data_IF_142420607970
#
_entry.id   IF_142420607970
#
_cell.length_a   1.000
_cell.length_b   1.000
_cell.length_c   1.000
_cell.angle_alpha   90.00
_cell.angle_beta   90.00
_cell.angle_gamma   90.00
#
_symmetry.space_group_name_H-M   'P 1'
#
loop_
_entity.id
_entity.type
_entity.pdbx_description
1 polymer ?
#
# COMPACT_ATOMS: atom_id res chain seq x y z
N UNK A 1 33.41 -6.15 43.85
CA UNK A 1 32.19 -5.82 43.92
C UNK A 1 31.57 -4.32 44.55
N UNK A 2 30.88 -3.99 44.16
CA UNK A 2 29.98 -4.48 43.28
C UNK A 2 29.88 -4.01 42.16
N UNK A 3 29.10 -4.83 41.49
CA UNK A 3 28.68 -5.19 39.42
C UNK A 3 27.93 -3.91 39.37
N UNK A 4 28.23 -2.72 38.69
CA UNK A 4 27.08 -2.30 37.83
C UNK A 4 26.04 -3.12 37.27
N UNK A 5 24.98 -3.06 37.08
CA UNK A 5 24.43 -3.53 36.59
C UNK A 5 24.12 -2.78 35.23
N UNK A 6 24.07 -3.45 34.27
CA UNK A 6 23.98 -2.81 32.81
C UNK A 6 22.30 -2.56 32.71
N UNK A 7 22.23 -1.04 32.81
CA UNK A 7 20.98 -0.41 32.44
C UNK A 7 20.05 -1.58 31.47
N UNK A 8 18.63 -1.75 31.55
CA UNK A 8 17.81 -1.97 30.58
C UNK A 8 17.95 -1.07 28.76
N UNK A 9 17.81 -2.41 28.02
CA UNK A 9 17.67 -2.23 27.17
C UNK A 9 17.62 -0.91 26.25
N UNK A 10 18.65 -0.82 25.20
CA UNK A 10 18.78 0.08 23.71
C UNK A 10 17.30 -0.56 22.81
N UNK A 11 15.91 -0.07 22.90
CA UNK A 11 15.20 -0.58 22.44
C UNK A 11 15.52 0.30 21.16
N UNK A 12 15.67 -1.21 19.84
CA UNK A 12 16.35 -0.68 19.32
C UNK A 12 15.02 0.53 18.30
N UNK A 13 15.49 1.87 17.95
CA UNK A 13 14.16 2.44 17.54
C UNK A 13 14.08 2.13 16.36
N UNK A 14 13.35 1.61 15.71
CA UNK A 14 12.32 1.40 14.37
C UNK A 14 11.22 2.48 13.77
N UNK A 15 12.53 3.30 13.19
CA UNK A 15 11.42 4.71 12.57
C UNK A 15 9.64 3.98 11.92
N UNK A 16 9.08 5.17 11.77
CA UNK A 16 7.78 4.45 11.51
C UNK A 16 7.37 5.21 10.25
N UNK A 17 8.68 5.45 9.39
CA UNK A 17 8.88 5.81 8.15
C UNK A 17 10.05 6.61 7.08
N UNK A 18 10.06 6.05 5.98
CA UNK A 18 11.58 6.08 5.17
C UNK A 18 11.57 7.01 4.47
N UNK A 19 12.85 7.91 3.58
CA UNK A 19 13.28 8.57 2.75
C UNK A 19 12.76 10.20 3.05
N UNK A 20 13.13 11.24 2.61
CA UNK A 20 13.16 12.39 2.62
C UNK A 20 12.20 12.69 1.40
N UNK A 21 11.46 14.19 1.63
CA UNK A 21 10.48 14.53 0.06
C UNK A 21 11.69 14.73 -0.94
N UNK A 22 11.37 14.32 -2.24
CA UNK A 22 12.18 14.50 -3.39
C UNK A 22 13.26 12.88 -3.75
N UNK A 23 13.67 12.11 -2.46
CA UNK A 23 14.12 11.34 -2.59
C UNK A 23 13.90 9.95 -3.47
N UNK A 24 14.52 9.21 -4.48
CA UNK A 24 14.23 8.34 -5.46
C UNK A 24 14.84 6.92 -4.14
N UNK A 25 13.70 6.36 -3.87
CA UNK A 25 14.17 4.64 -3.12
C UNK A 25 13.51 3.70 -4.24
N UNK A 26 14.34 2.83 -3.70
CA UNK A 26 14.32 1.80 -4.77
C UNK A 26 13.80 0.36 -3.94
N UNK A 27 13.08 0.25 -3.60
CA UNK A 27 12.09 -1.00 -2.57
C UNK A 27 12.27 -2.89 -3.48
N UNK A 28 12.74 -3.43 -2.97
CA UNK A 28 12.81 -4.71 -2.85
C UNK A 28 12.55 -5.72 -1.93
N UNK A 29 11.16 -6.23 -2.22
CA UNK A 29 10.24 -6.80 -1.21
C UNK A 29 10.93 -8.03 -0.52
N UNK A 30 11.05 -8.59 0.63
CA UNK A 30 11.13 -9.53 1.64
C UNK A 30 10.72 -10.74 1.54
N UNK A 31 10.97 -12.20 1.99
CA UNK A 31 10.16 -12.78 2.37
C UNK A 31 9.79 -13.11 3.94
N UNK A 32 8.78 -13.08 4.48
CA UNK A 32 8.40 -12.72 5.74
C UNK A 32 9.37 -13.30 6.57
N UNK A 33 9.86 -12.65 7.85
CA UNK A 33 10.86 -12.73 8.44
C UNK A 33 11.98 -12.67 8.37
N UNK A 34 11.93 -12.21 7.05
CA UNK A 34 14.12 -12.44 5.81
C UNK A 34 14.65 -11.00 6.83
N UNK A 35 15.66 -11.07 7.11
CA UNK A 35 16.09 -9.69 7.37
C UNK A 35 16.75 -8.78 6.10
N UNK A 36 16.88 -9.53 5.04
CA UNK A 36 16.93 -8.77 3.68
C UNK A 36 15.66 -9.13 2.69
N UNK A 37 16.02 -8.43 1.23
CA UNK A 37 15.73 -8.38 -0.07
C UNK A 37 15.26 -10.13 -0.42
N UNK A 38 14.54 -10.32 -0.82
CA UNK A 38 14.71 -11.74 -1.68
C UNK A 38 15.40 -11.58 -3.11
N UNK A 39 16.23 -12.22 -2.95
CA UNK A 39 17.06 -12.05 -4.32
C UNK A 39 16.43 -11.86 -5.77
N UNK A 40 15.44 -12.71 -5.92
CA UNK A 40 14.59 -12.88 -6.82
C UNK A 40 13.32 -11.25 -7.22
N UNK A 41 13.49 -11.15 -5.71
CA UNK A 41 12.51 -10.05 -5.99
C UNK A 41 12.33 -8.91 -6.53
N UNK A 42 11.25 -8.12 -7.50
CA UNK A 42 11.36 -7.33 -8.36
C UNK A 42 11.71 -6.24 -7.55
N UNK A 43 12.63 -5.42 -8.10
CA UNK A 43 13.26 -3.69 -7.88
C UNK A 43 11.83 -2.94 -8.30
N UNK A 44 11.27 -2.40 -6.93
CA UNK A 44 10.06 -1.15 -7.28
C UNK A 44 10.87 0.40 -7.09
N UNK A 45 10.85 0.91 -8.16
CA UNK A 45 11.29 2.72 -7.93
C UNK A 45 10.50 3.52 -7.69
N UNK A 46 10.08 3.78 -6.72
CA UNK A 46 9.68 5.15 -6.19
C UNK A 46 10.27 6.61 -6.13
N UNK A 47 9.74 7.68 -6.24
CA UNK A 47 10.07 9.01 -5.66
C UNK A 47 9.15 8.76 -4.81
N UNK A 48 9.91 9.86 -3.90
CA UNK A 48 8.92 10.48 -2.67
C UNK A 48 8.50 11.56 -2.67
N UNK A 49 7.22 11.80 -3.02
CA UNK A 49 6.73 13.53 -3.08
C UNK A 49 7.34 14.61 -2.59
N UNK A 50 7.65 16.06 -3.29
CA UNK A 50 7.88 16.53 -2.36
C UNK A 50 7.01 17.51 -1.76
N UNK A 51 5.42 16.71 -1.50
CA UNK A 51 4.43 17.61 -1.90
C UNK A 51 4.34 17.87 -0.61
N UNK A 52 3.53 19.64 -0.76
CA UNK A 52 3.85 20.20 0.79
C UNK A 52 2.93 20.15 1.38
N UNK A 53 1.34 19.30 1.47
CA UNK A 53 0.31 18.56 2.18
C UNK A 53 1.22 18.18 3.70
N UNK A 54 2.18 18.76 4.58
CA UNK A 54 2.27 18.10 5.62
C UNK A 54 1.44 17.30 6.24
N UNK A 55 -0.05 17.52 6.40
CA UNK A 55 -0.83 16.75 6.73
C UNK A 55 -1.09 15.40 6.36
N UNK A 56 -0.99 15.83 5.23
CA UNK A 56 -1.22 14.27 4.45
C UNK A 56 -0.21 13.13 4.53
N UNK A 57 0.52 13.21 4.88
CA UNK A 57 1.74 12.70 4.92
C UNK A 57 2.62 11.58 3.82
N UNK A 58 1.77 12.32 2.41
CA UNK A 58 2.32 11.47 1.39
C UNK A 58 4.22 11.48 1.30
N UNK A 59 4.94 12.63 1.71
CA UNK A 59 5.82 12.73 0.78
C UNK A 59 7.19 11.78 1.97
N UNK A 60 6.71 10.68 2.66
CA UNK A 60 7.20 9.58 3.08
C UNK A 60 7.16 8.00 2.43
N UNK A 61 7.57 7.07 2.95
CA UNK A 61 7.45 5.91 2.68
C UNK A 61 6.80 5.09 4.23
N UNK A 62 5.98 4.49 4.34
CA UNK A 62 5.50 4.25 5.66
C UNK A 62 5.60 2.90 5.74
N UNK A 63 6.47 2.57 7.19
CA UNK A 63 6.54 1.07 7.06
C UNK A 63 5.67 0.36 7.57
N UNK A 64 4.41 0.39 7.56
CA UNK A 64 2.94 -0.39 7.21
C UNK A 64 2.89 -0.50 5.59
N UNK A 65 3.65 0.12 4.75
CA UNK A 65 3.17 -0.05 3.39
C UNK A 65 4.38 -0.63 2.57
N UNK A 66 5.32 -0.76 3.34
CA UNK A 66 6.81 -1.47 3.42
C UNK A 66 6.44 -3.02 3.68
N UNK A 67 6.02 -3.39 4.63
CA UNK A 67 5.41 -4.67 5.50
C UNK A 67 4.20 -5.10 4.69
N UNK A 68 3.32 -4.19 4.16
CA UNK A 68 2.32 -4.88 3.51
C UNK A 68 3.09 -5.52 2.02
N UNK A 69 3.47 -4.79 1.07
CA UNK A 69 4.45 -5.02 0.24
C UNK A 69 5.41 -6.49 0.63
N UNK A 70 5.77 -6.71 1.68
CA UNK A 70 6.25 -7.90 1.82
C UNK A 70 5.40 -9.04 2.05
N UNK A 71 4.25 -8.98 2.44
CA UNK A 71 3.13 -9.55 2.60
C UNK A 71 2.57 -9.88 1.37
N UNK A 72 2.28 -8.74 0.77
CA UNK A 72 2.00 -9.71 -0.72
C UNK A 72 2.79 -10.62 -1.50
N UNK A 73 4.27 -10.04 -1.51
CA UNK A 73 5.05 -11.26 -2.19
C UNK A 73 4.72 -12.03 -1.52
N UNK A 74 5.02 -12.40 -0.52
CA UNK A 74 5.37 -13.61 0.44
C UNK A 74 4.46 -14.60 0.38
N UNK A 75 2.99 -13.73 -0.39
CA UNK A 75 1.94 -14.45 -0.55
C UNK A 75 0.85 -14.57 0.55
N UNK A 76 1.48 -13.86 1.58
CA UNK A 76 0.53 -13.86 3.14
C UNK A 76 -0.64 -13.26 2.95
N UNK A 77 -0.35 -11.76 1.96
CA UNK A 77 -1.20 -11.11 1.82
C UNK A 77 -1.97 -11.29 0.59
N UNK A 78 -2.49 -12.66 0.14
CA UNK A 78 -2.86 -13.03 -1.01
C UNK A 78 -3.50 -12.19 -1.89
N UNK A 79 -3.19 -11.75 -3.29
CA UNK A 79 -3.89 -11.09 -4.40
C UNK A 79 -4.17 -11.47 -5.45
N UNK A 80 -3.42 -12.79 -6.10
CA UNK A 80 -3.68 -13.70 -7.52
C UNK A 80 -5.12 -13.59 -7.78
N UNK A 81 -5.25 -12.87 -9.13
CA UNK A 81 -6.72 -13.08 -9.57
C UNK A 81 -7.39 -12.37 -8.89
N UNK A 82 -7.28 -11.46 -8.48
CA UNK A 82 -7.87 -10.19 -7.80
C UNK A 82 -8.32 -9.19 -8.52
N UNK A 83 -9.42 -8.49 -8.29
CA UNK A 83 -9.21 -6.76 -8.53
C UNK A 83 -9.08 -6.30 -6.83
N UNK A 84 -7.86 -5.30 -7.15
CA UNK A 84 -7.73 -4.67 -5.75
C UNK A 84 -7.42 -3.49 -6.37
N UNK A 85 -8.34 -3.13 -4.76
CA UNK A 85 -8.01 -1.46 -4.37
C UNK A 85 -6.72 -1.20 -3.35
N UNK A 86 -6.46 0.01 -3.98
CA UNK A 86 -5.27 0.63 -2.86
C UNK A 86 -6.47 1.67 -2.20
N UNK A 87 -6.46 2.17 -0.95
CA UNK A 87 -6.89 3.41 -0.44
C UNK A 87 -5.73 3.88 0.50
N UNK A 88 -5.49 5.55 0.25
CA UNK A 88 -4.29 6.46 0.98
C UNK A 88 -3.67 5.76 0.54
N UNK A 89 -2.82 5.69 -0.99
CA UNK A 89 -1.83 4.88 -1.14
C UNK A 89 -0.40 5.12 -1.46
N UNK A 90 -0.12 6.83 -1.28
CA UNK A 90 1.40 7.81 -1.04
C UNK A 90 1.84 7.41 -2.24
N UNK A 91 3.01 6.64 -1.86
CA UNK A 91 3.81 6.39 -3.27
C UNK A 91 3.40 4.99 -3.72
N UNK A 92 2.22 4.76 -3.40
CA UNK A 92 1.69 3.41 -4.52
C UNK A 92 2.73 2.21 -4.07
N UNK A 93 3.57 1.43 -3.26
CA UNK A 93 3.75 0.79 -2.76
C UNK A 93 3.43 -1.07 -2.68
N UNK A 94 2.18 -0.74 -1.95
CA UNK A 94 1.46 -2.29 -2.12
C UNK A 94 0.78 -2.33 -3.31
N UNK A 95 0.08 -1.31 -4.31
CA UNK A 95 -0.70 -1.83 -5.33
C UNK A 95 0.55 -1.97 -6.65
N UNK A 96 1.74 -1.38 -6.36
CA UNK A 96 2.66 -1.86 -7.21
C UNK A 96 2.91 -3.25 -7.06
N UNK A 97 3.48 -3.56 -5.85
CA UNK A 97 3.85 -4.87 -5.48
C UNK A 97 2.65 -5.96 -6.40
N UNK A 98 1.59 -5.50 -5.94
CA UNK A 98 0.50 -6.39 -6.09
C UNK A 98 0.22 -6.09 -7.76
N UNK A 99 0.71 -5.24 -9.02
CA UNK A 99 0.64 -5.46 -9.94
C UNK A 99 1.41 -6.08 -11.00
N UNK A 100 2.83 -5.91 -10.26
CA UNK A 100 4.37 -6.21 -10.49
C UNK A 100 4.49 -7.61 -10.46
N UNK A 101 4.62 -8.16 -8.74
CA UNK A 101 4.44 -9.52 -8.52
C UNK A 101 3.56 -10.46 -7.46
N UNK A 102 2.38 -9.42 -7.52
CA UNK A 102 1.62 -10.16 -6.32
C UNK A 102 0.27 -10.96 -6.99
N UNK A 103 0.49 -10.54 -8.68
CA UNK A 103 -0.49 -11.91 -10.01
C UNK A 103 -1.96 -11.58 -9.35
N UNK A 104 -1.83 -9.84 -9.37
CA UNK A 104 -3.15 -9.44 -9.33
C UNK A 104 -4.20 -9.77 -10.40
N UNK A 105 -5.43 -9.27 -11.09
CA UNK A 105 -5.91 -9.15 -12.16
C UNK A 105 -6.57 -7.73 -12.63
N UNK A 106 -6.30 -7.05 -11.92
CA UNK A 106 -6.34 -5.56 -11.96
C UNK A 106 -6.15 -4.72 -10.67
N UNK A 107 -5.40 -3.88 -10.61
CA UNK A 107 -5.11 -2.58 -9.88
C UNK A 107 -5.61 -1.24 -10.04
N UNK A 108 -6.55 -1.12 -8.59
CA UNK A 108 -6.51 0.69 -8.50
C UNK A 108 -6.08 0.90 -7.35
N UNK A 109 -4.88 2.29 -7.70
CA UNK A 109 -4.70 2.80 -6.37
C UNK A 109 -5.14 4.14 -5.99
N UNK A 110 -5.30 4.74 -4.88
CA UNK A 110 -6.28 5.76 -5.08
C UNK A 110 -5.39 6.05 -3.70
N UNK A 111 -5.65 7.77 -4.09
CA UNK A 111 -5.41 8.86 -2.52
C UNK A 111 -6.32 9.77 -2.95
N UNK A 112 -5.87 11.25 -1.94
CA UNK A 112 -6.66 11.90 -1.28
C UNK A 112 -6.74 13.16 -3.10
N UNK A 113 -8.16 13.44 -3.25
CA UNK A 113 -8.71 14.41 -4.52
C UNK A 113 -7.66 15.62 -4.80
N UNK A 114 -6.25 15.75 -4.75
CA UNK A 114 -5.24 16.37 -4.71
C UNK A 114 -4.35 16.23 -5.89
N UNK A 115 -4.59 17.24 -6.66
CA UNK A 115 -3.25 17.03 -8.14
C UNK A 115 -2.09 16.95 -8.03
N UNK A 116 -1.52 17.22 -7.10
CA UNK A 116 0.12 16.99 -6.65
C UNK A 116 0.41 15.71 -5.86
N UNK A 117 -0.57 15.23 -5.32
CA UNK A 117 -0.49 13.59 -4.92
C UNK A 117 -0.70 12.68 -5.81
N UNK A 118 -2.03 12.98 -6.71
CA UNK A 118 -2.21 12.02 -7.96
C UNK A 118 -1.23 12.44 -8.79
N UNK A 119 -0.62 13.12 -9.21
CA UNK A 119 0.35 13.36 -10.12
C UNK A 119 2.10 12.77 -9.78
N UNK A 120 2.36 12.76 -8.31
CA UNK A 120 2.97 11.64 -7.80
C UNK A 120 2.90 10.24 -7.69
N UNK A 121 1.82 10.09 -7.67
CA UNK A 121 1.63 8.25 -7.24
C UNK A 121 1.50 8.11 -9.30
N UNK A 122 1.02 8.25 -9.73
CA UNK A 122 1.02 8.46 -11.61
C UNK A 122 2.46 8.35 -12.17
N UNK A 123 3.36 9.21 -11.16
CA UNK A 123 4.57 9.70 -11.72
C UNK A 123 5.23 7.97 -11.00
N UNK A 124 5.13 7.81 -10.03
CA UNK A 124 5.87 6.52 -9.21
C UNK A 124 5.57 5.13 -10.52
N UNK A 125 4.08 5.21 -10.89
CA UNK A 125 3.42 4.00 -11.82
C UNK A 125 4.12 3.90 -12.79
N UNK A 126 4.64 5.20 -13.58
CA UNK A 126 4.76 5.08 -14.90
C UNK A 126 6.32 4.86 -14.72
N UNK A 127 7.17 5.25 -13.44
CA UNK A 127 8.90 4.48 -13.45
C UNK A 127 8.73 3.36 -13.03
N UNK A 128 7.84 3.07 -12.11
CA UNK A 128 8.39 1.38 -11.83
C UNK A 128 7.58 0.71 -13.09
N UNK A 129 6.70 0.69 -13.66
CA UNK A 129 6.18 -0.19 -14.87
C UNK A 129 7.06 0.19 -16.06
N UNK A 130 7.60 0.78 -16.15
CA UNK A 130 8.84 1.01 -17.34
C UNK A 130 9.86 0.12 -17.60
N UNK A 131 10.60 -0.82 -15.74
CA UNK A 131 11.37 -1.53 -15.67
C UNK A 131 10.58 -2.98 -15.23
N UNK A 132 9.40 -3.35 -15.83
CA UNK A 132 8.60 -4.38 -15.36
C UNK A 132 7.13 -4.67 -16.79
N UNK A 133 7.83 -4.96 -18.07
CA UNK A 133 6.50 -5.13 -18.45
C UNK A 133 5.35 -5.69 -18.78
N UNK A 134 5.90 -7.06 -18.12
CA UNK A 134 4.73 -8.49 -17.44
C UNK A 134 4.21 -7.66 -16.26
N UNK A 135 3.65 -6.67 -16.09
CA UNK A 135 3.01 -6.37 -15.08
C UNK A 135 1.23 -6.49 -15.05
N UNK A 136 0.31 -6.49 -14.23
CA UNK A 136 -1.04 -6.48 -13.98
C UNK A 136 -1.60 -5.30 -14.64
N UNK A 137 -2.42 -4.70 -15.24
CA UNK A 137 -3.35 -3.19 -15.42
C UNK A 137 -3.11 -2.97 -13.85
N UNK A 138 -2.66 -1.56 -13.79
CA UNK A 138 -3.32 -0.56 -12.72
C UNK A 138 -3.35 1.01 -13.23
N UNK A 139 -4.30 1.38 -12.53
CA UNK A 139 -4.81 2.92 -13.06
C UNK A 139 -5.03 3.78 -11.39
N UNK A 140 -4.57 4.94 -11.59
CA UNK A 140 -4.59 5.68 -10.59
C UNK A 140 -5.60 6.71 -10.71
N UNK A 141 -6.55 6.75 -9.59
CA UNK A 141 -7.53 7.63 -9.57
C UNK A 141 -7.76 8.19 -7.65
N UNK A 142 -8.24 9.43 -8.13
CA UNK A 142 -8.94 9.95 -6.99
C UNK A 142 -10.18 9.63 -6.04
N UNK A 143 -10.00 9.26 -4.95
CA UNK A 143 -10.73 8.59 -3.69
C UNK A 143 -10.57 9.43 -2.34
N UNK A 144 -11.40 10.38 -2.26
CA UNK A 144 -11.79 11.02 -0.62
C UNK A 144 -12.69 9.83 -0.26
N UNK A 145 -12.44 9.64 1.09
CA UNK A 145 -12.79 8.54 1.89
C UNK A 145 -14.17 8.62 2.42
N UNK A 146 -15.06 8.19 2.16
CA UNK A 146 -16.57 8.02 2.36
C UNK A 146 -17.71 8.32 1.53
N UNK A 147 -16.54 9.29 0.37
CA UNK A 147 -17.26 9.84 -0.99
C UNK A 147 -17.54 9.43 -2.34
N UNK A 148 -18.39 9.29 -3.12
CA UNK A 148 -18.27 8.87 -4.48
C UNK A 148 -17.72 7.68 -5.27
N UNK A 149 -18.21 6.54 -3.93
CA UNK A 149 -17.79 5.46 -4.52
C UNK A 149 -17.95 4.39 -6.35
N UNK A 150 -18.92 4.96 -6.67
CA UNK A 150 -19.31 4.76 -7.80
C UNK A 150 -18.39 5.25 -8.70
N UNK A 151 -17.71 6.44 -8.42
CA UNK A 151 -16.59 6.58 -9.46
C UNK A 151 -15.10 6.11 -9.57
N UNK A 152 -14.98 5.16 -8.03
CA UNK A 152 -13.92 3.82 -8.26
C UNK A 152 -14.32 2.82 -8.50
N UNK A 153 -15.23 2.17 -8.42
CA UNK A 153 -16.17 0.91 -8.92
C UNK A 153 -16.34 0.97 -10.70
N UNK A 154 -16.78 2.17 -11.04
CA UNK A 154 -16.90 2.15 -12.48
C UNK A 154 -15.37 2.00 -13.13
N UNK A 155 -14.70 2.29 -12.60
CA UNK A 155 -13.04 1.88 -13.34
C UNK A 155 -12.90 0.28 -13.38
N UNK A 156 -13.32 -0.67 -13.06
CA UNK A 156 -13.36 -1.95 -13.19
C UNK A 156 -14.25 -2.39 -13.96
N UNK A 157 -15.84 -1.52 -14.04
CA UNK A 157 -16.96 -1.91 -15.13
C UNK A 157 -17.54 -0.47 -15.36
N UNK A 158 -17.65 -0.28 -16.40
CA UNK A 158 -18.79 1.17 -16.70
C UNK A 158 -20.01 0.67 -17.11
N UNK A 159 -20.28 -0.82 -17.13
CA UNK A 159 -21.77 -1.54 -17.66
C UNK A 159 -22.85 -2.23 -16.58
N UNK A 160 -21.49 -2.80 -15.27
CA UNK A 160 -21.96 -3.65 -14.30
C UNK A 160 -21.18 -3.02 -13.06
N UNK A 161 -21.99 -3.11 -11.67
CA UNK A 161 -21.29 -2.98 -10.37
C UNK A 161 -20.08 -4.11 -10.20
N UNK A 162 -19.36 -3.58 -10.53
CA UNK A 162 -18.39 -4.93 -10.07
C UNK A 162 -17.05 -4.03 -8.91
N UNK A 163 -17.05 -5.06 -7.75
CA UNK A 163 -16.23 -4.46 -6.68
C UNK A 163 -15.12 -5.23 -6.62
N UNK A 164 -14.45 -4.68 -5.62
CA UNK A 164 -12.91 -5.26 -5.29
C UNK A 164 -13.26 -6.33 -4.60
N UNK A 165 -11.82 -7.68 -5.02
CA UNK A 165 -11.74 -8.52 -4.11
C UNK A 165 -10.92 -8.29 -2.90
N UNK A 166 -9.82 -7.76 -3.12
CA UNK A 166 -9.17 -6.99 -2.02
C UNK A 166 -9.23 -5.81 -2.01
N UNK A 167 -9.12 -5.57 -1.04
CA UNK A 167 -8.68 -3.57 -0.67
C UNK A 167 -7.34 -3.65 0.48
N UNK A 168 -6.18 -2.84 0.11
CA UNK A 168 -5.24 -2.59 0.34
C UNK A 168 -5.37 -1.20 1.44
N UNK A 169 -4.55 -1.90 2.76
CA UNK A 169 -4.91 -0.52 3.96
C UNK A 169 -3.23 -0.24 4.40
N UNK A 170 -2.79 0.58 4.22
CA UNK A 170 -1.58 0.65 4.77
C UNK A 170 -1.37 2.17 5.72
N UNK A 171 -1.00 2.02 7.29
CA UNK A 171 -1.02 3.24 8.18
C UNK A 171 -2.29 4.27 7.24
N UNK A 172 -3.64 3.59 6.92
CA UNK A 172 -4.47 4.48 7.44
C UNK A 172 -5.32 5.17 8.76
N UNK A 173 -5.01 4.35 9.81
CA UNK A 173 -6.03 4.36 10.80
C UNK A 173 -5.73 5.81 12.07
N UNK A 174 -4.83 5.91 11.47
CA UNK A 174 -3.94 7.07 12.27
C UNK A 174 -4.68 8.35 12.64
N UNK A 175 -5.64 8.51 12.03
CA UNK A 175 -6.77 9.32 12.36
C UNK A 175 -7.75 9.47 12.34
N UNK A 176 -8.68 9.45 13.80
CA UNK A 176 -9.90 8.85 14.25
C UNK A 176 -11.22 9.10 13.65
N UNK A 177 -11.13 10.82 13.28
CA UNK A 177 -12.12 11.29 12.72
C UNK A 177 -12.74 10.72 11.20
N UNK A 178 -11.47 10.21 10.47
CA UNK A 178 -11.54 9.24 9.34
C UNK A 178 -12.16 8.23 9.17
N UNK A 179 -11.88 7.49 10.50
CA UNK A 179 -12.53 6.46 10.60
C UNK A 179 -13.59 5.38 9.98
N UNK A 180 -14.84 6.45 10.19
CA UNK A 180 -16.10 6.23 9.56
C UNK A 180 -16.31 6.32 8.06
N UNK A 181 -15.32 7.04 7.60
CA UNK A 181 -15.62 7.45 6.48
C UNK A 181 -14.74 6.43 5.68
N UNK A 182 -13.92 6.48 6.09
CA UNK A 182 -12.43 4.60 5.69
C UNK A 182 -13.52 3.36 5.76
N UNK A 183 -14.24 3.21 6.82
CA UNK A 183 -15.15 2.31 6.80
C UNK A 183 -16.24 1.95 6.14
N UNK A 184 -16.98 3.40 5.36
CA UNK A 184 -17.89 3.40 4.87
C UNK A 184 -17.54 3.04 3.13
N UNK A 185 -16.10 3.36 3.05
CA UNK A 185 -15.70 3.08 1.59
C UNK A 185 -15.18 1.44 1.39
N UNK A 186 -14.74 1.10 2.25
CA UNK A 186 -14.05 -0.51 2.52
C UNK A 186 -15.22 -0.85 2.03
N UNK A 187 -16.36 -0.81 3.08
CA UNK A 187 -17.81 -1.54 3.02
C UNK A 187 -18.64 -1.45 1.40
N UNK A 188 -18.50 -0.33 1.10
CA UNK A 188 -19.09 -0.10 -0.42
C UNK A 188 -18.71 -0.43 -1.46
N UNK A 189 -17.12 -0.91 -1.15
CA UNK A 189 -16.39 -0.96 -2.35
C UNK A 189 -15.71 -2.47 -2.26
N UNK A 190 -16.05 -3.10 -1.18
CA UNK A 190 -15.21 -4.59 -1.07
C UNK A 190 -16.69 -5.65 -1.50
N UNK A 191 -16.25 -6.60 -2.74
CA UNK A 191 -17.00 -7.45 -3.02
C UNK A 191 -17.98 -8.07 -2.08
N UNK A 192 -18.96 -8.55 -2.16
CA UNK A 192 -19.76 -9.94 -1.33
C UNK A 192 -19.65 -10.97 -1.08
N UNK A 193 -18.37 -11.61 -1.54
CA UNK A 193 -17.65 -13.22 -1.81
C UNK A 193 -16.89 -13.59 -0.44
N UNK A 194 -17.43 -14.71 -0.42
CA UNK A 194 -16.63 -15.29 0.86
C UNK A 194 -15.01 -14.90 0.68
N UNK A 195 -14.26 -15.09 -0.62
CA UNK A 195 -13.06 -15.09 -0.72
C UNK A 195 -12.38 -13.14 -0.51
N UNK A 196 -13.56 -12.10 -0.68
CA UNK A 196 -13.38 -10.83 -0.76
C UNK A 196 -12.60 -11.02 0.72
N UNK A 197 -11.62 -9.79 0.89
CA UNK A 197 -10.91 -9.37 2.30
C UNK A 197 -10.14 -7.94 2.19
N UNK A 198 -9.92 -7.92 2.99
CA UNK A 198 -9.11 -6.38 3.27
C UNK A 198 -7.61 -7.56 3.75
N UNK A 199 -6.59 -7.78 3.29
CA UNK A 199 -5.48 -8.56 3.63
C UNK A 199 -4.68 -8.19 4.63
N UNK A 200 -4.68 -8.87 5.80
CA UNK A 200 -4.00 -8.98 7.22
C UNK A 200 -2.58 -9.57 7.16
N UNK A 201 -1.65 -8.66 7.75
CA UNK A 201 -0.75 -9.42 7.85
C UNK A 201 -0.96 -10.77 8.53
N UNK A 202 -1.01 -12.07 8.18
CA UNK A 202 -0.99 -13.24 8.75
C UNK A 202 -0.36 -14.15 9.47
N UNK A 203 0.83 -13.41 10.22
CA UNK A 203 1.32 -13.32 11.59
C UNK A 203 0.38 -13.52 12.60
N UNK A 204 0.61 -15.57 13.31
CA UNK A 204 -0.20 -15.17 14.59
C UNK A 204 0.15 -14.24 15.29
N UNK A 205 -0.84 -13.74 15.89
CA UNK A 205 -0.51 -12.56 17.09
C UNK A 205 0.23 -13.66 18.37
N UNK A 206 1.42 -13.25 18.70
CA UNK A 206 1.97 -14.50 19.13
C UNK A 206 1.44 -14.65 20.36
N UNK A 207 1.70 -15.71 20.71
CA UNK A 207 0.79 -16.20 21.83
C UNK A 207 0.95 -15.15 23.54
#
# INVERSE_FOLDING_TARGET
>A
MPDAVPSAQEATHIAPSFGEPGAALVYQPKALGARGPHPEAPRLSIVLPEAPLYMLFAHRVWRAGMLLADAIYAGAADVRDANVLEVGAGTGLPALTAAVCGGARFVVATDYDDDSILAALRANVRRTLADHPDHAPIVVAPHTWGHRMDDVSDLLSARAPVLFDAILLADCVWERFSHDALVKSITALLARTPSARVPRDARPLLP
#
